data_IF_065675972335
#
_entry.id   IF_065675972335
#
_cell.length_a   1.000
_cell.length_b   1.000
_cell.length_c   1.000
_cell.angle_alpha   90.00
_cell.angle_beta   90.00
_cell.angle_gamma   90.00
#
_symmetry.space_group_name_H-M   'P 1'
#
loop_
_entity.id
_entity.type
_entity.pdbx_description
1 polymer ?
#
# COMPACT_ATOMS: atom_id res chain seq x y z
N UNK A 1 -2.69 16.34 13.01
CA UNK A 1 -3.72 15.62 12.48
C UNK A 1 -2.71 13.84 13.30
N UNK A 2 -3.37 13.51 14.64
CA UNK A 2 -2.58 12.31 14.90
C UNK A 2 -3.10 11.18 14.22
N UNK A 3 -1.99 10.23 13.44
CA UNK A 3 -2.47 9.03 12.48
C UNK A 3 -3.11 7.74 13.25
N UNK A 4 -4.44 7.58 12.98
CA UNK A 4 -5.74 6.38 14.07
C UNK A 4 -4.27 5.61 14.27
N UNK A 5 -3.38 4.98 13.62
CA UNK A 5 -2.51 4.04 13.53
C UNK A 5 -0.76 4.44 13.87
N UNK A 6 0.22 4.15 14.33
CA UNK A 6 1.57 4.45 14.58
C UNK A 6 2.03 3.37 13.16
N UNK A 7 3.27 3.66 12.46
CA UNK A 7 3.59 3.27 11.80
C UNK A 7 3.80 1.57 11.43
N UNK A 8 4.74 1.18 13.07
CA UNK A 8 4.59 0.15 13.09
C UNK A 8 3.16 -1.00 13.34
N UNK A 9 2.37 -0.31 13.56
CA UNK A 9 0.78 -1.41 13.50
C UNK A 9 0.19 -1.14 12.15
N UNK A 10 0.76 -0.26 10.92
CA UNK A 10 0.67 -0.20 9.74
C UNK A 10 1.05 -1.25 8.87
N UNK A 11 2.42 -1.38 8.94
CA UNK A 11 3.14 -2.42 8.46
C UNK A 11 2.79 -3.70 8.88
N UNK A 12 2.65 -4.20 10.07
CA UNK A 12 1.94 -5.33 10.76
C UNK A 12 0.79 -5.25 10.19
N UNK A 13 -0.15 -5.05 10.15
CA UNK A 13 -1.39 -4.87 9.54
C UNK A 13 -1.37 -5.07 8.00
N UNK A 14 -0.36 -4.27 6.99
CA UNK A 14 -0.20 -4.54 6.05
C UNK A 14 0.86 -5.69 5.62
N UNK A 15 1.48 -5.72 5.92
CA UNK A 15 2.14 -7.78 6.23
C UNK A 15 0.89 -8.81 6.11
N UNK A 16 0.55 -8.51 6.84
CA UNK A 16 -0.87 -9.52 7.22
C UNK A 16 -1.76 -9.50 6.30
N UNK A 17 -2.23 -8.71 5.68
CA UNK A 17 -2.79 -8.52 4.99
C UNK A 17 -2.32 -9.15 3.43
N UNK A 18 -1.10 -8.52 2.98
CA UNK A 18 -0.27 -8.81 1.83
C UNK A 18 -0.29 -10.76 2.05
N UNK A 19 0.27 -11.39 2.51
CA UNK A 19 0.43 -12.63 2.91
C UNK A 19 -0.71 -13.37 2.55
N UNK A 20 -1.90 -12.83 2.87
CA UNK A 20 -3.29 -13.43 2.54
C UNK A 20 -3.61 -13.89 1.12
N UNK A 21 -3.58 -12.24 0.73
CA UNK A 21 -3.39 -12.00 -1.17
C UNK A 21 -2.81 -12.49 -1.97
N UNK A 22 -1.15 -12.74 -1.57
CA UNK A 22 0.03 -12.65 -2.27
C UNK A 22 -0.63 -14.53 -2.78
N UNK A 23 -1.13 -15.53 -2.55
CA UNK A 23 -1.23 -16.53 -3.18
C UNK A 23 -2.15 -15.98 -4.67
N UNK A 24 -3.21 -15.43 -4.39
CA UNK A 24 -4.35 -14.90 -5.48
C UNK A 24 -3.47 -14.06 -6.39
N UNK A 25 -2.52 -13.44 -6.27
CA UNK A 25 -1.64 -11.75 -7.02
C UNK A 25 -1.12 -12.74 -7.99
N UNK A 26 -0.96 -14.14 -8.16
CA UNK A 26 -0.36 -14.94 -9.09
C UNK A 26 1.30 -14.25 -9.98
N UNK A 27 1.99 -14.85 -10.54
CA UNK A 27 3.45 -13.75 -10.84
C UNK A 27 3.33 -12.62 -11.03
N UNK A 28 3.54 -12.21 -10.38
CA UNK A 28 3.34 -10.28 -10.47
C UNK A 28 5.44 -10.23 -11.37
N UNK A 29 5.78 -9.40 -12.06
CA UNK A 29 6.78 -9.01 -12.25
C UNK A 29 7.62 -8.45 -11.37
N UNK A 30 9.02 -8.40 -11.15
CA UNK A 30 10.03 -7.60 -10.05
C UNK A 30 9.50 -6.04 -11.25
N UNK A 31 9.60 -5.43 -9.60
CA UNK A 31 9.74 -4.08 -9.21
C UNK A 31 7.76 -3.60 -9.64
N UNK A 32 7.13 -4.66 -9.75
CA UNK A 32 5.49 -3.73 -9.50
C UNK A 32 5.19 -3.71 -8.23
N UNK A 33 4.47 -2.73 -7.59
CA UNK A 33 3.74 -2.32 -6.43
C UNK A 33 2.25 -2.60 -6.09
N UNK A 34 2.24 -3.39 -4.53
CA UNK A 34 1.33 -3.45 -4.29
C UNK A 34 0.62 -2.68 -2.99
N UNK A 35 -0.53 -1.54 -3.11
CA UNK A 35 -0.65 -1.10 -2.36
C UNK A 35 -2.07 -1.27 -1.90
N UNK A 36 -2.42 -1.46 -0.49
CA UNK A 36 -3.29 -2.01 0.24
C UNK A 36 -3.71 -0.92 1.01
N UNK A 37 -4.73 -0.58 0.89
CA UNK A 37 -5.53 0.11 1.98
C UNK A 37 -5.95 -1.15 3.77
N UNK A 38 -5.07 -0.42 4.72
CA UNK A 38 -5.00 -1.65 5.91
C UNK A 38 -6.24 -1.52 6.84
N UNK A 39 -7.56 -0.78 6.06
CA UNK A 39 -8.54 -0.62 6.95
C UNK A 39 -9.31 -2.09 6.24
N UNK A 40 -9.71 -1.72 4.78
CA UNK A 40 -10.58 -2.33 4.02
C UNK A 40 -9.94 -4.05 3.91
N UNK A 41 -8.44 -3.97 3.46
CA UNK A 41 -7.98 -4.58 2.56
C UNK A 41 -8.11 -4.66 1.14
N UNK A 42 -9.00 -4.07 0.78
CA UNK A 42 -8.55 -3.64 -0.87
C UNK A 42 -7.22 -2.86 -0.84
N UNK A 43 -6.92 -3.35 -2.40
CA UNK A 43 -5.75 -3.20 -2.86
C UNK A 43 -5.35 -2.85 -4.20
N UNK A 44 -4.42 -2.45 -4.84
CA UNK A 44 -4.11 -1.60 -6.11
C UNK A 44 -2.77 -2.30 -6.49
N UNK A 45 -2.52 -2.37 -7.64
CA UNK A 45 -1.35 -3.47 -8.36
C UNK A 45 -0.88 -2.38 -9.58
N UNK A 46 0.36 -2.01 -9.80
CA UNK A 46 0.92 -1.21 -10.61
C UNK A 46 2.67 -0.94 -10.69
N UNK A 47 2.47 -0.32 -11.79
CA UNK A 47 4.27 -0.18 -11.79
C UNK A 47 4.94 0.62 -11.10
N UNK A 48 4.22 1.97 -10.23
CA UNK A 48 3.81 2.90 -9.69
C UNK A 48 3.53 3.13 -8.31
N UNK A 49 3.90 3.38 -7.32
CA UNK A 49 3.39 3.88 -5.80
C UNK A 49 2.47 4.45 -5.90
N UNK A 50 2.94 5.44 -6.07
CA UNK A 50 1.73 7.15 -6.45
C UNK A 50 0.60 6.71 -7.36
N UNK A 51 0.72 6.10 -8.38
CA UNK A 51 -0.69 5.90 -8.84
C UNK A 51 -1.54 5.34 -8.29
N UNK A 52 -1.02 4.05 -7.57
CA UNK A 52 -2.14 3.09 -7.27
C UNK A 52 -2.72 3.80 -5.98
N UNK A 53 -1.47 4.82 -5.05
CA UNK A 53 -2.01 5.32 -4.03
C UNK A 53 -3.10 6.47 -4.60
N UNK A 54 -3.22 6.71 -5.37
CA UNK A 54 -3.80 8.06 -5.81
C UNK A 54 -5.37 7.44 -6.46
N UNK A 55 -5.22 6.10 -7.01
CA UNK A 55 -6.75 5.32 -7.49
C UNK A 55 -7.01 4.94 -5.79
N UNK A 56 -6.61 4.18 -5.03
CA UNK A 56 -7.05 3.77 -4.13
C UNK A 56 -7.55 5.01 -3.19
N UNK A 57 -7.28 6.18 -3.08
CA UNK A 57 -7.16 6.98 -2.47
C UNK A 57 -8.80 7.98 -3.37
N UNK A 58 -8.74 7.93 -4.53
CA UNK A 58 -10.27 8.26 -4.99
C UNK A 58 -11.33 7.35 -4.68
N UNK A 59 -11.30 6.11 -4.40
CA UNK A 59 -12.46 5.24 -3.98
C UNK A 59 -12.24 5.41 -2.72
N UNK A 60 -11.24 5.58 -1.95
CA UNK A 60 -11.33 6.09 -0.53
C UNK A 60 -10.42 6.83 0.05
N UNK A 61 -11.06 7.83 0.86
CA UNK A 61 -10.31 8.95 0.94
C UNK A 61 -9.25 8.98 1.97
N UNK A 62 -10.13 8.42 3.09
CA UNK A 62 -8.92 7.87 4.11
C UNK A 62 -8.37 7.05 4.39
N UNK A 63 -8.14 6.45 3.09
CA UNK A 63 -7.33 5.02 3.22
C UNK A 63 -5.85 5.04 4.12
N UNK A 64 -5.42 3.93 4.89
CA UNK A 64 -4.76 4.31 5.27
C UNK A 64 -3.35 3.01 4.21
N UNK A 65 -2.50 3.83 3.47
CA UNK A 65 -1.97 2.43 2.75
C UNK A 65 -0.50 2.20 3.36
N UNK A 66 -0.43 0.70 3.03
CA UNK A 66 0.82 0.06 3.06
C UNK A 66 1.32 -0.51 1.52
N UNK A 67 2.68 0.07 1.34
CA UNK A 67 2.81 -0.54 -0.12
C UNK A 67 4.31 -1.47 -0.08
N UNK A 68 4.07 -2.36 -0.82
CA UNK A 68 5.76 -3.77 -0.87
C UNK A 68 5.68 -3.79 -2.89
N UNK A 69 7.29 -3.43 -2.73
CA UNK A 69 7.29 -3.72 -4.52
C UNK A 69 8.38 -5.53 -4.52
N UNK A 70 7.47 -6.00 -5.57
CA UNK A 70 7.82 -7.23 -5.65
C UNK A 70 8.97 -7.61 -6.03
N UNK A 71 10.02 -8.66 -5.80
CA UNK A 71 11.34 -9.03 -5.97
C UNK A 71 12.44 -8.31 -5.65
N UNK A 72 11.88 -7.85 -4.45
CA UNK A 72 12.98 -6.92 -3.27
C UNK A 72 12.67 -8.00 -2.14
N UNK A 73 13.85 -7.83 -0.92
CA UNK A 73 13.91 -8.61 0.16
C UNK A 73 13.37 -7.64 1.36
N UNK A 74 13.15 -6.35 1.18
CA UNK A 74 13.04 -5.40 2.09
C UNK A 74 11.44 -5.05 1.45
N UNK A 75 10.58 -4.58 2.53
CA UNK A 75 9.01 -4.60 2.37
C UNK A 75 9.43 -2.87 2.56
N UNK A 76 9.60 -1.74 1.26
CA UNK A 76 9.06 -0.60 1.34
C UNK A 76 8.45 -0.15 2.03
N UNK A 77 8.33 0.04 2.98
CA UNK A 77 7.30 0.76 4.29
C UNK A 77 7.13 2.13 4.41
N UNK A 78 6.42 2.29 3.12
CA UNK A 78 6.25 4.42 3.09
C UNK A 78 4.78 4.01 4.07
N UNK A 79 5.22 4.46 5.28
CA UNK A 79 3.95 4.86 6.43
C UNK A 79 3.61 6.00 6.34
N UNK A 80 2.79 6.57 5.02
CA UNK A 80 2.81 8.20 4.82
C UNK A 80 1.06 8.20 4.61
N UNK A 81 0.56 8.78 5.52
CA UNK A 81 -0.51 9.90 5.61
C UNK A 81 -0.01 11.33 4.74
N UNK A 82 0.48 10.78 3.69
CA UNK A 82 0.65 11.71 2.39
C UNK A 82 -0.44 12.62 2.00
N UNK A 83 -1.40 14.03 2.54
CA UNK A 83 -1.66 14.56 1.92
C UNK A 83 -1.49 13.94 0.48
N UNK A 84 -2.66 14.57 0.03
CA UNK A 84 -2.38 14.22 -1.87
C UNK A 84 -1.88 15.84 -1.81
N UNK A 85 -0.54 16.02 -2.33
CA UNK A 85 0.54 17.17 -2.88
C UNK A 85 0.39 16.87 -4.27
N UNK A 86 -0.99 17.87 -4.74
CA UNK A 86 -0.94 18.39 -6.09
C UNK A 86 0.09 18.75 -6.72
N UNK A 87 1.35 18.37 -7.26
CA UNK A 87 2.31 19.22 -8.06
C UNK A 87 3.75 18.57 -7.65
N UNK A 88 4.19 17.94 -7.87
CA UNK A 88 5.99 18.44 -8.83
C UNK A 88 5.95 17.81 -10.28
#
# INVERSE_FOLDING_TARGET
MRGKYPPGEVAARGDAIYEKIKPGLGDLEKGTFVVIDIESGDYEIGADDATCTRALRDRRPSAYTWAVRIGYAAPYSHVGIFPVSEGD
#
